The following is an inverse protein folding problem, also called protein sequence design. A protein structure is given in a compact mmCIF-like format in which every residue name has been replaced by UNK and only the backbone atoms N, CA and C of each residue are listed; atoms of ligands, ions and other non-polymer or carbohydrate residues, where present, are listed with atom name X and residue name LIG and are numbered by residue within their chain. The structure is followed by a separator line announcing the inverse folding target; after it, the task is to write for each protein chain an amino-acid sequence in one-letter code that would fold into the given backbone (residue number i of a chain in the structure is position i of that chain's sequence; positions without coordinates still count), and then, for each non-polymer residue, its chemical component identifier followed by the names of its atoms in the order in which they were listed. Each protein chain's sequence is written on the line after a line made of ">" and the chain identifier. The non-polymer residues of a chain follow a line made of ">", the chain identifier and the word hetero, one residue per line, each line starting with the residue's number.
data_IF_515776042746
#
_entry.id   IF_515776042746
#
_cell.length_a   1.000
_cell.length_b   1.000
_cell.length_c   1.000
_cell.angle_alpha   90.00
_cell.angle_beta   90.00
_cell.angle_gamma   90.00
#
_symmetry.space_group_name_H-M   'P 1'
#
loop_
_entity.id
_entity.type
_entity.pdbx_description
1 polymer ?
#
# COMPACT_ATOMS: atom_id res chain seq x y z
N UNK A 1 2.81 -4.42 28.78
CA UNK A 1 2.03 -3.14 28.49
C UNK A 1 3.41 -2.32 27.17
N UNK A 2 2.94 -2.25 25.76
CA UNK A 2 3.86 -1.44 24.78
C UNK A 2 3.96 -0.08 24.98
N UNK A 3 4.81 -0.03 25.54
CA UNK A 3 5.29 1.69 25.75
C UNK A 3 5.74 2.26 23.87
N UNK A 4 5.33 3.46 24.01
CA UNK A 4 5.41 3.98 22.71
C UNK A 4 6.33 4.81 22.96
N UNK A 5 7.48 5.20 22.19
CA UNK A 5 8.11 6.72 21.92
C UNK A 5 6.45 7.38 21.89
N UNK A 6 7.76 8.97 21.96
CA UNK A 6 6.74 10.02 21.46
C UNK A 6 6.69 10.17 19.45
N UNK A 7 7.99 9.61 18.62
CA UNK A 7 8.13 9.08 17.50
C UNK A 7 7.63 8.21 16.80
N UNK A 8 7.47 7.15 17.92
CA UNK A 8 6.60 5.62 17.18
C UNK A 8 4.88 6.37 16.92
N UNK A 9 4.46 7.27 18.32
CA UNK A 9 3.22 7.34 18.49
C UNK A 9 3.10 8.39 17.11
N UNK A 10 3.90 9.10 16.88
CA UNK A 10 3.59 9.89 15.46
C UNK A 10 3.53 9.18 14.39
N UNK A 11 3.91 8.28 13.94
CA UNK A 11 4.52 7.66 13.05
C UNK A 11 2.99 6.77 12.87
N UNK A 12 2.15 6.13 14.17
CA UNK A 12 1.61 5.30 13.88
C UNK A 12 -0.01 6.72 13.77
N UNK A 13 0.05 7.46 14.27
CA UNK A 13 -0.94 8.63 14.25
C UNK A 13 -0.97 8.65 12.47
N UNK A 14 0.29 9.69 12.08
CA UNK A 14 0.08 10.07 10.74
C UNK A 14 0.30 9.03 9.68
N UNK A 15 0.31 7.80 9.93
CA UNK A 15 0.01 6.80 9.00
C UNK A 15 -1.63 6.59 8.28
N UNK A 16 -2.53 7.19 9.27
CA UNK A 16 -3.69 7.05 8.81
C UNK A 16 -4.47 8.33 7.87
N UNK A 17 -4.98 7.87 6.65
CA UNK A 17 -5.78 8.96 5.91
C UNK A 17 -6.44 10.40 7.09
N UNK A 18 -7.01 9.53 7.99
CA UNK A 18 -8.16 10.08 8.59
C UNK A 18 -7.94 10.23 10.26
N UNK A 19 -8.04 11.27 11.13
CA UNK A 19 -7.97 11.40 12.41
C UNK A 19 -8.53 11.91 13.04
N UNK A 20 -9.28 11.30 14.04
CA UNK A 20 -10.48 12.19 15.32
C UNK A 20 -9.62 13.11 15.59
N UNK A 21 -10.49 14.25 16.48
CA UNK A 21 -10.10 15.48 17.42
C UNK A 21 -9.26 15.03 18.18
N UNK A 22 -9.14 14.04 19.01
CA UNK A 22 -8.59 13.51 20.14
C UNK A 22 -7.05 13.20 19.15
N UNK A 23 -7.24 12.58 18.39
CA UNK A 23 -5.92 11.90 17.51
C UNK A 23 -4.67 13.07 17.58
N UNK A 24 -5.72 14.44 16.71
CA UNK A 24 -5.24 15.68 16.47
C UNK A 24 -4.67 16.46 17.87
N UNK A 25 -5.33 16.70 18.39
CA UNK A 25 -4.87 17.12 19.97
C UNK A 25 -3.19 16.32 20.53
N UNK A 26 -3.92 15.32 20.18
CA UNK A 26 -2.50 14.38 20.56
C UNK A 26 -1.22 14.42 19.82
N UNK A 27 -1.45 14.67 18.66
CA UNK A 27 -0.55 14.82 17.68
C UNK A 27 0.21 16.11 17.77
N UNK A 28 -0.07 17.12 18.27
CA UNK A 28 0.18 18.31 18.28
C UNK A 28 0.93 18.81 19.56
N UNK A 29 0.24 17.87 20.54
CA UNK A 29 0.81 17.55 22.15
C UNK A 29 2.34 16.95 21.70
N UNK A 30 2.59 15.86 21.42
CA UNK A 30 3.76 14.75 20.91
C UNK A 30 4.63 16.10 20.08
N UNK A 31 4.38 16.74 18.92
CA UNK A 31 5.23 17.62 18.19
C UNK A 31 5.75 18.42 18.99
N UNK A 32 4.90 19.19 20.07
CA UNK A 32 5.69 20.48 21.11
C UNK A 32 6.57 20.10 22.00
N UNK A 33 6.88 18.62 22.08
CA UNK A 33 7.91 17.75 22.87
C UNK A 33 9.45 18.11 22.28
N UNK A 34 10.39 17.23 22.56
CA UNK A 34 11.76 17.07 21.88
C UNK A 34 11.53 15.43 21.14
N UNK A 35 11.07 16.18 19.74
CA UNK A 35 11.02 15.19 18.93
C UNK A 35 12.48 14.58 17.79
N UNK A 36 12.73 13.61 18.11
CA UNK A 36 13.98 13.06 17.12
C UNK A 36 13.21 13.24 15.45
N UNK A 37 13.05 14.09 14.94
CA UNK A 37 12.64 14.10 13.37
C UNK A 37 13.26 13.59 12.45
N UNK A 38 14.80 13.37 12.49
CA UNK A 38 15.44 12.64 11.46
C UNK A 38 15.17 11.36 11.52
N UNK A 39 14.62 10.91 12.79
CA UNK A 39 14.12 9.07 12.87
C UNK A 39 13.49 9.08 12.58
N UNK A 40 12.01 10.39 12.85
CA UNK A 40 10.72 10.45 12.15
C UNK A 40 10.43 9.96 10.77
N UNK A 41 11.26 11.26 10.16
CA UNK A 41 11.47 11.36 8.27
C UNK A 41 11.87 9.85 8.08
N UNK A 42 12.96 9.41 8.30
CA UNK A 42 13.45 8.00 7.91
C UNK A 42 12.53 6.93 8.02
N UNK A 43 11.38 6.46 9.44
CA UNK A 43 10.97 5.94 9.63
C UNK A 43 9.82 6.02 8.56
N UNK A 44 8.80 6.93 8.51
CA UNK A 44 7.93 7.57 7.73
C UNK A 44 8.34 7.32 6.10
N UNK A 45 9.50 7.34 5.77
CA UNK A 45 9.74 7.32 4.23
C UNK A 45 10.06 5.10 4.18
N UNK A 46 10.27 4.66 4.92
CA UNK A 46 10.40 3.08 4.97
C UNK A 46 8.78 3.03 5.21
N UNK A 47 8.07 3.28 5.98
CA UNK A 47 6.74 3.09 6.42
C UNK A 47 5.94 3.04 5.31
N UNK A 48 6.27 3.87 3.78
CA UNK A 48 5.29 4.60 2.89
C UNK A 48 4.81 5.61 3.11
N UNK A 49 4.41 6.68 4.65
CA UNK A 49 3.58 7.54 5.07
C UNK A 49 4.42 8.84 5.13
N UNK A 50 5.03 9.03 4.23
CA UNK A 50 5.72 10.60 3.82
C UNK A 50 4.50 11.57 3.55
N UNK A 51 3.80 11.50 2.61
CA UNK A 51 2.88 12.35 2.38
C UNK A 51 1.40 12.25 3.68
N UNK A 52 1.33 11.43 3.59
CA UNK A 52 0.73 11.56 5.09
C UNK A 52 1.23 12.00 5.98
N UNK A 53 2.18 12.19 6.35
CA UNK A 53 2.78 12.88 7.62
C UNK A 53 2.76 14.38 7.43
N UNK A 54 3.45 14.47 6.26
CA UNK A 54 3.25 15.95 5.52
C UNK A 54 2.17 16.54 5.47
N UNK A 55 1.06 15.48 5.28
CA UNK A 55 -0.28 16.92 5.27
C UNK A 55 -1.17 16.82 6.35
N UNK A 56 -0.94 15.81 7.00
CA UNK A 56 -1.40 16.58 8.95
C UNK A 56 -0.78 16.96 9.29
N UNK A 57 0.91 17.02 9.03
CA UNK A 57 1.64 18.25 9.66
C UNK A 57 1.03 19.55 9.13
N UNK A 58 1.09 19.55 8.02
CA UNK A 58 0.92 20.71 6.83
C UNK A 58 -0.91 21.68 7.56
N UNK A 59 -1.75 20.83 7.49
CA UNK A 59 -3.15 20.95 7.90
C UNK A 59 -3.15 21.41 9.62
N UNK A 60 -2.34 21.08 10.52
CA UNK A 60 -2.42 20.93 12.02
C UNK A 60 -1.04 22.31 12.19
N UNK A 61 -0.67 23.01 11.06
CA UNK A 61 0.83 24.11 10.84
C UNK A 61 1.26 23.95 11.69
N UNK A 62 1.81 22.32 11.68
CA UNK A 62 3.24 21.81 12.62
C UNK A 62 4.45 21.95 11.41
N UNK A 63 4.35 22.16 10.71
CA UNK A 63 5.71 21.88 9.85
C UNK A 63 6.70 23.05 10.21
N UNK A 64 6.76 23.78 10.36
CA UNK A 64 7.59 24.88 10.99
C UNK A 64 8.30 24.64 12.53
N UNK A 65 7.73 23.37 12.81
CA UNK A 65 8.38 22.77 14.03
C UNK A 65 9.27 21.57 13.30
N UNK A 66 9.35 21.10 12.20
CA UNK A 66 10.62 20.45 11.74
C UNK A 66 12.15 21.16 11.30
N UNK A 67 13.18 20.43 11.53
CA UNK A 67 14.40 21.28 11.07
C UNK A 67 14.24 21.74 9.40
N UNK A 68 14.72 22.64 8.73
CA UNK A 68 14.62 22.87 7.57
C UNK A 68 14.63 22.13 6.70
N UNK A 69 15.85 21.24 7.12
CA UNK A 69 16.61 20.16 5.98
C UNK A 69 15.20 18.66 5.71
N UNK A 70 14.54 18.89 7.41
CA UNK A 70 13.41 17.42 7.30
C UNK A 70 12.44 18.34 6.16
N UNK A 71 11.70 19.36 6.97
CA UNK A 71 10.79 19.96 6.05
C UNK A 71 11.03 19.47 4.57
N UNK A 72 11.85 20.57 4.32
CA UNK A 72 12.05 20.24 2.85
C UNK A 72 12.45 18.51 2.03
N UNK A 73 13.01 18.11 2.99
CA UNK A 73 13.03 16.55 2.22
C UNK A 73 11.71 16.08 2.11
N UNK A 74 11.04 16.37 3.16
CA UNK A 74 9.27 16.07 3.63
C UNK A 74 8.78 16.40 1.93
N UNK A 75 9.20 17.55 1.80
CA UNK A 75 7.83 18.62 0.80
C UNK A 75 8.18 17.47 -1.08
N UNK A 76 9.67 17.83 -0.75
CA UNK A 76 10.05 16.83 -2.15
C UNK A 76 9.79 15.67 -2.65
N UNK A 77 9.77 15.14 -1.48
CA UNK A 77 9.29 13.60 -1.51
C UNK A 77 7.75 13.81 -1.66
N UNK A 78 7.34 14.45 -1.34
CA UNK A 78 5.76 14.47 -1.23
C UNK A 78 5.18 14.64 -2.54
N UNK A 79 5.53 16.28 -3.07
CA UNK A 79 5.69 16.12 -4.46
C UNK A 79 5.71 15.18 -5.72
N UNK A 80 7.28 14.73 -5.46
CA UNK A 80 7.79 13.70 -6.44
C UNK A 80 7.15 12.18 -6.28
N UNK A 81 5.83 12.14 -5.21
CA UNK A 81 4.97 10.79 -5.37
C UNK A 81 3.64 11.27 -5.65
N UNK A 82 3.43 12.90 -5.32
CA UNK A 82 1.86 12.97 -6.13
C UNK A 82 2.23 13.26 -7.53
N UNK A 83 3.30 13.38 -8.02
CA UNK A 83 3.22 13.33 -9.68
C UNK A 83 3.56 12.25 -9.97
N UNK A 84 3.99 11.34 -9.27
CA UNK A 84 3.81 9.71 -9.84
C UNK A 84 2.48 9.42 -9.63
N UNK A 85 2.02 9.20 -8.88
CA UNK A 85 0.25 9.14 -8.53
C UNK A 85 -0.52 9.40 -9.58
N UNK A 86 -0.46 10.58 -9.81
CA UNK A 86 -0.64 11.81 -10.76
C UNK A 86 -0.81 10.86 -12.03
N UNK A 87 0.65 10.29 -12.50
CA UNK A 87 0.80 9.69 -13.68
C UNK A 87 0.21 8.33 -14.01
N UNK A 88 0.09 6.99 -12.95
CA UNK A 88 -0.32 6.22 -12.67
C UNK A 88 -1.96 6.54 -12.85
N UNK A 89 -2.71 7.24 -12.47
CA UNK A 89 -4.06 7.55 -12.69
C UNK A 89 -4.57 8.45 -13.99
N UNK A 90 -3.34 9.04 -14.56
CA UNK A 90 -3.55 9.34 -15.67
C UNK A 90 -4.12 7.89 -17.04
N UNK A 91 -2.98 7.18 -16.86
CA UNK A 91 -2.91 6.14 -17.98
C UNK A 91 -4.29 5.04 -17.43
N UNK A 92 -4.89 5.16 -16.18
CA UNK A 92 -5.38 4.12 -15.60
C UNK A 92 -6.99 4.00 -16.75
N UNK A 93 -7.68 4.67 -16.94
CA UNK A 93 -8.66 4.79 -18.07
C UNK A 93 -8.78 4.26 -19.22
N UNK A 94 -7.39 4.16 -19.53
CA UNK A 94 -7.04 3.55 -21.26
C UNK A 94 -7.05 2.30 -21.07
N UNK A 95 -6.29 1.66 -20.22
CA UNK A 95 -6.35 0.34 -19.67
C UNK A 95 -7.40 0.01 -19.21
N UNK A 96 -8.70 0.26 -18.79
CA UNK A 96 -9.85 -0.19 -17.98
C UNK A 96 -10.55 -0.43 -19.51
N UNK A 97 -10.72 0.90 -20.09
CA UNK A 97 -11.71 0.67 -21.14
C UNK A 97 -10.78 -0.34 -22.18
N UNK A 98 -9.85 -0.84 -22.89
CA UNK A 98 -9.38 -1.42 -23.08
C UNK A 98 -9.79 -2.85 -22.77
N UNK A 99 -9.24 -3.36 -21.43
CA UNK A 99 -10.34 -4.28 -21.06
C UNK A 99 -11.79 -4.54 -21.28
N UNK A 100 -12.10 -3.72 -20.86
CA UNK A 100 -14.06 -3.44 -21.03
C UNK A 100 -14.34 -3.81 -22.62
N UNK A 101 -14.20 -2.69 -23.56
CA UNK A 101 -13.92 -3.02 -25.07
C UNK A 101 -13.45 -4.77 -25.30
N UNK A 102 -12.49 -5.46 -24.42
CA UNK A 102 -12.22 -6.88 -25.09
C UNK A 102 -13.43 -7.96 -24.07
N UNK A 103 -13.99 -7.24 -23.55
CA UNK A 103 -15.25 -8.02 -22.43
C UNK A 103 -14.06 -9.11 -21.29
N UNK A 104 -12.95 -8.59 -21.12
CA UNK A 104 -12.40 -9.12 -19.88
C UNK A 104 -13.05 -8.90 -18.67
N UNK A 105 -13.28 -10.22 -17.89
CA UNK A 105 -13.59 -9.10 -16.59
C UNK A 105 -12.47 -8.90 -15.50
N UNK A 106 -12.42 -7.73 -14.82
CA UNK A 106 -11.48 -7.30 -14.22
C UNK A 106 -12.12 -5.89 -12.58
N UNK A 107 -11.40 -6.26 -12.05
CA UNK A 107 -11.70 -4.98 -10.67
C UNK A 107 -10.39 -4.25 -10.28
N UNK A 108 -10.24 -3.00 -10.08
CA UNK A 108 -9.39 -2.45 -9.21
C UNK A 108 -9.14 -3.27 -7.88
N UNK A 109 -8.13 -3.14 -7.23
CA UNK A 109 -7.57 -4.27 -6.05
C UNK A 109 -6.36 -3.22 -5.03
N UNK A 110 -6.35 -3.34 -3.84
CA UNK A 110 -5.15 -2.85 -3.31
C UNK A 110 -4.75 -1.46 -3.67
N UNK A 111 -3.80 -0.63 -4.38
CA UNK A 111 -3.24 0.52 -4.30
C UNK A 111 -4.16 1.23 -5.24
N UNK A 112 -4.70 1.20 -6.34
CA UNK A 112 -5.56 2.14 -7.01
C UNK A 112 -7.08 2.13 -6.28
N UNK A 113 -7.67 1.40 -5.75
CA UNK A 113 -8.70 1.70 -5.44
C UNK A 113 -9.18 1.70 -3.52
N UNK A 114 -7.98 1.62 -2.68
CA UNK A 114 -7.66 2.27 -1.59
C UNK A 114 -7.39 3.66 -1.91
N UNK A 115 -6.70 4.04 -2.70
CA UNK A 115 -6.26 5.63 -2.90
C UNK A 115 -7.71 6.10 -3.29
N UNK A 116 -8.12 5.50 -4.40
CA UNK A 116 -9.67 6.50 -5.30
C UNK A 116 -10.59 6.49 -4.43
N UNK A 117 -11.14 5.32 -3.12
CA UNK A 117 -12.19 5.13 -2.76
C UNK A 117 -12.17 5.12 -1.00
N UNK A 118 -11.10 5.53 -0.36
CA UNK A 118 -10.71 5.59 0.65
C UNK A 118 -9.87 6.53 1.34
N UNK A 119 -9.18 7.14 0.48
CA UNK A 119 -8.25 8.04 0.70
C UNK A 119 -9.32 9.74 0.56
N UNK A 120 -9.15 10.81 1.12
CA UNK A 120 -9.84 11.86 1.06
C UNK A 120 -8.90 12.87 -0.39
N UNK A 121 -7.82 11.99 -0.23
CA UNK A 121 -7.10 13.04 -2.02
C UNK A 121 -6.19 11.78 -2.59
N UNK A 122 -6.95 10.65 -3.46
CA UNK A 122 -6.10 9.96 -3.99
C UNK A 122 -4.74 9.87 -4.08
N UNK A 123 -3.96 11.26 -4.67
CA UNK A 123 -2.50 11.64 -4.05
C UNK A 123 -1.67 11.59 -2.77
N UNK A 124 -2.59 11.19 -1.98
CA UNK A 124 -2.02 10.77 -0.49
C UNK A 124 -1.20 9.39 -0.14
N UNK A 125 -1.97 8.87 -1.04
CA UNK A 125 -2.12 7.37 -0.66
C UNK A 125 -0.06 7.15 -1.92
N UNK A 126 1.20 7.00 -1.49
CA UNK A 126 2.19 6.91 -1.89
C UNK A 126 1.65 5.34 -2.70
N UNK A 127 2.16 5.43 -3.92
CA UNK A 127 2.02 4.12 -5.23
C UNK A 127 3.08 3.82 -5.42
N UNK A 128 3.71 2.54 -6.11
CA UNK A 128 4.38 2.37 -7.19
C UNK A 128 3.95 1.42 -8.20
N UNK A 129 2.95 0.85 -8.46
CA UNK A 129 1.77 0.12 -9.22
C UNK A 129 0.83 0.24 -8.84
N UNK A 130 -0.19 -0.32 -10.24
CA UNK A 130 -1.76 -0.40 -10.46
C UNK A 130 -1.79 -1.47 -10.41
N UNK A 131 -2.31 -2.13 -8.92
CA UNK A 131 -2.75 -3.64 -9.75
C UNK A 131 -4.40 -4.04 -9.91
N UNK A 132 -4.39 -4.93 -10.88
CA UNK A 132 -5.55 -4.98 -11.13
C UNK A 132 -6.02 -6.40 -11.42
N UNK A 133 -6.86 -6.77 -10.92
CA UNK A 133 -7.09 -8.04 -10.86
C UNK A 133 -7.77 -8.78 -12.08
N UNK A 134 -7.75 -10.15 -12.96
CA UNK A 134 -8.02 -10.19 -14.16
C UNK A 134 -8.66 -11.99 -13.76
N UNK A 135 -9.33 -12.50 -14.87
CA UNK A 135 -9.42 -14.08 -14.46
C UNK A 135 -8.37 -14.99 -14.88
N UNK A 136 -7.80 -15.93 -14.15
CA UNK A 136 -6.58 -16.92 -15.03
C UNK A 136 -6.82 -17.18 -16.55
N UNK A 137 -8.00 -17.18 -16.86
CA UNK A 137 -8.10 -17.52 -18.23
C UNK A 137 -7.94 -16.76 -19.49
N UNK A 138 -7.79 -15.43 -18.86
CA UNK A 138 -7.98 -14.09 -19.37
C UNK A 138 -6.50 -13.81 -19.91
N UNK A 139 -5.44 -14.46 -18.61
CA UNK A 139 -4.25 -13.92 -19.23
C UNK A 139 -2.90 -13.48 -20.27
N UNK A 140 -3.28 -14.52 -20.89
CA UNK A 140 -2.93 -14.51 -22.32
C UNK A 140 -3.67 -13.41 -23.42
N UNK A 141 -4.69 -13.18 -23.21
CA UNK A 141 -5.24 -12.08 -23.78
C UNK A 141 -4.89 -10.93 -23.31
N UNK A 142 -4.69 -10.85 -22.09
CA UNK A 142 -4.64 -9.25 -21.36
C UNK A 142 -3.28 -9.04 -21.38
N UNK A 143 -2.56 -10.00 -21.76
CA UNK A 143 -0.91 -10.08 -22.35
C UNK A 143 -0.40 -9.19 -23.77
N UNK A 144 -1.61 -9.87 -24.94
CA UNK A 144 -1.46 -9.09 -26.20
C UNK A 144 -2.12 -7.71 -25.73
N UNK A 145 -3.16 -7.64 -25.15
CA UNK A 145 -4.00 -6.01 -25.05
C UNK A 145 -2.84 -5.24 -24.91
N UNK A 146 -2.03 -5.44 -23.32
CA UNK A 146 -1.21 -4.37 -22.81
C UNK A 146 -0.38 -4.12 -23.91
N UNK A 147 0.21 -4.92 -24.30
CA UNK A 147 1.46 -5.07 -25.95
C UNK A 147 0.75 -4.15 -27.17
N UNK A 148 -0.24 -4.06 -27.06
CA UNK A 148 -1.36 -3.33 -27.74
C UNK A 148 -1.35 -1.61 -27.65
N UNK A 149 -1.29 -1.71 -26.16
CA UNK A 149 -1.39 -0.56 -25.33
C UNK A 149 -0.09 0.14 -25.40
N UNK A 150 1.06 -0.30 -25.72
CA UNK A 150 2.35 0.14 -25.78
C UNK A 150 3.36 -0.43 -24.73
N UNK A 151 2.43 -0.82 -23.38
CA UNK A 151 3.59 -1.76 -22.44
C UNK A 151 4.25 -2.77 -22.46
N UNK A 152 5.20 -3.02 -22.15
CA UNK A 152 6.52 -3.89 -22.39
C UNK A 152 6.80 -4.75 -21.06
N UNK A 153 7.65 -5.75 -20.86
CA UNK A 153 8.09 -6.34 -19.46
C UNK A 153 9.51 -5.54 -19.69
N UNK A 154 10.33 -5.26 -18.72
CA UNK A 154 11.80 -5.07 -18.79
C UNK A 154 12.07 -4.03 -17.20
N UNK A 155 13.04 -3.69 -17.15
CA UNK A 155 13.80 -2.55 -16.41
C UNK A 155 14.26 -1.45 -16.45
N UNK A 156 13.58 -0.42 -15.66
CA UNK A 156 13.82 1.00 -15.61
C UNK A 156 15.06 1.26 -14.25
N UNK A 157 16.29 1.77 -15.11
CA UNK A 157 17.70 1.96 -14.14
C UNK A 157 16.96 3.54 -13.99
N UNK A 158 16.58 4.15 -12.68
CA UNK A 158 16.75 5.46 -12.30
C UNK A 158 17.67 6.29 -12.03
N UNK A 159 19.07 5.41 -12.53
CA UNK A 159 20.48 6.51 -12.26
C UNK A 159 20.41 6.63 -13.61
N UNK A 160 20.39 6.53 -14.54
CA UNK A 160 20.91 7.19 -16.18
C UNK A 160 19.38 7.40 -17.13
N UNK A 161 17.89 6.72 -16.45
CA UNK A 161 16.83 7.13 -17.53
C UNK A 161 16.73 5.63 -18.29
N UNK A 162 17.71 4.77 -17.99
CA UNK A 162 17.87 3.69 -19.49
C UNK A 162 16.68 2.43 -19.08
N UNK A 163 15.87 2.35 -20.24
CA UNK A 163 15.19 1.22 -20.35
C UNK A 163 15.50 0.02 -20.87
N UNK A 164 15.18 -1.14 -20.59
CA UNK A 164 15.88 -2.74 -20.65
C UNK A 164 14.63 -3.84 -20.78
N UNK A 165 14.33 -3.67 -22.06
CA UNK A 165 13.27 -4.93 -22.06
C UNK A 165 13.80 -6.16 -21.86
N UNK A 166 12.53 -6.70 -21.38
CA UNK A 166 12.53 -8.14 -20.85
C UNK A 166 11.70 -9.08 -21.55
N UNK A 167 12.21 -10.11 -22.13
CA UNK A 167 11.17 -11.21 -23.11
C UNK A 167 10.83 -11.95 -21.76
N UNK A 168 9.49 -12.01 -21.29
CA UNK A 168 9.43 -12.78 -20.29
C UNK A 168 8.07 -13.59 -21.22
N UNK A 169 7.94 -15.05 -21.16
CA UNK A 169 6.40 -16.14 -21.70
C UNK A 169 5.84 -16.41 -20.28
N UNK A 170 4.59 -16.19 -20.49
CA UNK A 170 3.66 -17.12 -19.62
C UNK A 170 3.07 -18.51 -19.93
N UNK A 171 4.25 -18.99 -19.32
CA UNK A 171 4.42 -20.67 -18.97
C UNK A 171 3.23 -20.76 -17.47
N UNK A 172 2.82 -22.55 -17.86
CA UNK A 172 2.15 -23.05 -16.60
C UNK A 172 2.77 -22.97 -15.79
N UNK A 173 4.19 -22.54 -15.57
CA UNK A 173 5.47 -22.59 -14.50
C UNK A 173 4.62 -21.42 -13.67
N UNK A 174 4.96 -20.13 -14.43
CA UNK A 174 4.12 -18.84 -13.82
C UNK A 174 3.53 -18.87 -13.19
N UNK A 175 2.38 -19.60 -13.76
CA UNK A 175 1.25 -19.49 -12.83
C UNK A 175 1.05 -20.42 -11.61
N UNK A 176 1.99 -21.52 -11.58
CA UNK A 176 2.03 -22.42 -10.57
C UNK A 176 3.03 -21.53 -8.93
N UNK A 177 3.76 -20.36 -9.55
CA UNK A 177 4.47 -20.14 -8.42
C UNK A 177 4.38 -18.51 -8.28
N UNK A 178 3.86 -17.77 -9.36
CA UNK A 178 3.15 -16.46 -9.16
C UNK A 178 1.66 -16.39 -9.60
N UNK A 179 1.26 -15.49 -8.90
CA UNK A 179 -0.35 -14.58 -8.27
C UNK A 179 -0.60 -13.87 -9.64
N UNK A 180 0.14 -13.30 -10.09
CA UNK A 180 0.08 -12.20 -11.18
C UNK A 180 1.42 -12.40 -12.22
N UNK A 181 0.86 -11.68 -13.30
CA UNK A 181 1.49 -11.92 -14.63
C UNK A 181 2.66 -10.86 -14.36
N UNK A 182 3.90 -11.50 -15.32
CA UNK A 182 4.98 -10.57 -15.64
C UNK A 182 4.57 -8.77 -15.44
N UNK A 183 5.56 -7.96 -14.72
CA UNK A 183 4.98 -6.39 -14.77
C UNK A 183 4.56 -5.97 -16.31
N UNK A 184 4.11 -5.24 -16.77
CA UNK A 184 3.52 -3.88 -17.60
C UNK A 184 4.31 -3.04 -17.20
N UNK A 185 5.37 -2.38 -18.13
CA UNK A 185 5.94 -1.12 -18.01
C UNK A 185 5.73 -0.16 -18.91
N UNK A 186 5.57 1.22 -18.54
CA UNK A 186 5.46 1.92 -19.65
C UNK A 186 6.24 3.78 -19.11
N UNK A 187 6.77 4.32 -20.05
CA UNK A 187 7.95 5.18 -19.31
C UNK A 187 6.42 6.73 -19.75
N UNK A 188 6.00 7.06 -18.72
CA UNK A 188 5.56 8.28 -18.76
C UNK A 188 6.64 9.75 -18.45
N UNK A 189 6.91 10.74 -19.30
CA UNK A 189 7.33 11.89 -19.07
C UNK A 189 6.34 13.29 -18.78
N UNK A 190 7.02 13.95 -17.88
CA UNK A 190 6.39 15.09 -18.14
C UNK A 190 7.47 16.41 -17.67
N UNK A 191 7.09 17.68 -17.63
CA UNK A 191 7.91 18.90 -17.10
C UNK A 191 8.15 18.05 -15.25
N UNK A 192 9.81 18.56 -15.04
CA UNK A 192 10.26 18.16 -13.49
C UNK A 192 9.40 19.30 -12.84
N UNK A 193 8.93 19.39 -11.92
CA UNK A 193 8.15 20.11 -10.58
C UNK A 193 9.14 21.19 -10.26
N UNK A 194 10.73 20.80 -10.20
CA UNK A 194 11.91 20.93 -9.86
C UNK A 194 13.09 21.48 -10.84
N UNK A 195 13.73 23.06 -10.64
CA UNK A 195 14.54 23.18 -11.14
C UNK A 195 15.85 22.48 -11.36
N UNK A 196 16.36 21.35 -10.27
CA UNK A 196 17.54 20.20 -10.29
C UNK A 196 16.32 19.60 -9.57
N UNK A 197 17.49 18.36 -9.26
CA UNK A 197 17.93 17.27 -8.97
C UNK A 197 16.89 17.22 -7.45
N UNK A 198 15.61 16.68 -7.01
CA UNK A 198 14.46 16.97 -6.10
C UNK A 198 14.83 16.07 -4.61
N UNK A 199 15.62 14.77 -5.64
CA UNK A 199 15.89 13.87 -4.17
C UNK A 199 17.02 13.13 -4.55
N UNK A 200 18.03 13.13 -3.54
CA UNK A 200 19.56 12.26 -3.76
C UNK A 200 19.51 11.41 -4.62
N UNK A 201 20.34 10.96 -5.77
CA UNK A 201 20.55 10.27 -6.53
C UNK A 201 20.44 8.66 -5.86
N UNK A 202 20.87 8.50 -4.29
CA UNK A 202 21.17 7.60 -4.05
C UNK A 202 19.46 6.88 -3.68
N UNK A 203 18.41 7.65 -3.25
CA UNK A 203 16.83 7.56 -2.61
C UNK A 203 16.13 7.17 -3.63
N UNK A 204 16.52 8.23 -5.02
CA UNK A 204 15.59 7.90 -6.79
C UNK A 204 15.23 6.22 -6.50
N UNK A 205 16.03 5.21 -5.36
CA UNK A 205 15.94 3.77 -6.04
C UNK A 205 14.67 3.06 -5.84
N UNK A 206 14.38 3.47 -4.76
CA UNK A 206 13.52 3.14 -3.28
C UNK A 206 11.74 3.10 -4.07
N UNK A 207 11.09 4.04 -3.54
CA UNK A 207 10.13 4.30 -4.12
C UNK A 207 9.36 5.39 -5.23
N UNK A 208 10.03 6.32 -5.55
CA UNK A 208 9.74 7.40 -6.46
C UNK A 208 10.13 6.57 -7.77
N UNK A 209 11.05 5.78 -8.59
CA UNK A 209 11.64 5.65 -9.25
C UNK A 209 11.64 6.42 -10.63
N UNK A 210 12.54 7.26 -10.71
CA UNK A 210 12.31 8.15 -12.24
C UNK A 210 13.88 9.05 -11.99
N UNK A 211 14.26 9.21 -12.97
CA UNK A 211 15.19 10.29 -14.29
C UNK A 211 15.06 11.45 -14.25
N UNK A 212 15.66 12.42 -13.89
CA UNK A 212 15.66 14.07 -14.76
C UNK A 212 16.23 14.20 -15.70
N UNK A 213 16.18 14.58 -16.96
CA UNK A 213 17.01 14.32 -17.70
C UNK A 213 17.94 16.21 -17.72
N UNK A 214 18.90 16.26 -18.68
CA UNK A 214 19.38 17.47 -18.91
C UNK A 214 18.22 18.68 -19.64
N UNK A 215 17.01 17.99 -20.17
CA UNK A 215 16.11 19.04 -20.93
C UNK A 215 15.03 19.51 -19.49
N UNK A 216 15.61 18.97 -18.66
CA UNK A 216 14.69 19.01 -17.26
C UNK A 216 13.31 18.57 -16.78
N UNK A 217 13.10 17.38 -17.96
CA UNK A 217 12.03 16.29 -17.94
C UNK A 217 12.27 14.83 -17.15
N UNK A 218 11.12 14.62 -16.24
CA UNK A 218 11.09 14.11 -15.24
C UNK A 218 10.26 12.68 -16.22
N UNK A 219 11.01 11.60 -16.60
CA UNK A 219 10.64 10.63 -16.70
C UNK A 219 10.51 9.38 -15.79
N UNK A 220 9.25 8.48 -15.92
CA UNK A 220 9.03 7.72 -14.56
C UNK A 220 8.28 6.77 -15.02
N UNK A 221 8.63 5.25 -14.81
CA UNK A 221 7.91 4.43 -15.62
C UNK A 221 6.80 3.84 -14.67
N UNK A 222 5.42 3.57 -15.50
CA UNK A 222 4.63 3.13 -14.81
C UNK A 222 4.20 1.83 -14.82
N UNK A 223 4.37 1.16 -13.77
CA UNK A 223 3.97 -0.09 -13.44
C UNK A 223 2.96 -0.65 -12.98
N UNK A 224 2.21 -1.43 -14.25
CA UNK A 224 0.87 -2.07 -14.37
C UNK A 224 0.61 -3.57 -13.63
N UNK A 225 0.41 -4.06 -12.89
CA UNK A 225 0.45 -5.62 -11.87
C UNK A 225 -0.73 -6.22 -12.42
N UNK A 226 -0.62 -6.70 -13.40
CA UNK A 226 -2.33 -8.04 -13.16
C UNK A 226 -2.22 -9.32 -12.95
N UNK A 227 -3.07 -9.11 -11.86
CA UNK A 227 -3.45 -10.04 -10.64
C UNK A 227 -4.24 -11.05 -11.10
N UNK A 228 -3.72 -12.70 -11.07
CA UNK A 228 -5.09 -13.71 -11.42
C UNK A 228 -5.43 -14.07 -9.99
N UNK A 229 -4.82 -14.07 -9.37
CA UNK A 229 -4.89 -14.45 -7.27
C UNK A 229 -4.19 -13.34 -6.71
N UNK A 230 -4.78 -13.10 -5.31
CA UNK A 230 -3.78 -12.57 -4.56
C UNK A 230 -3.19 -13.37 -3.34
N UNK A 231 -2.80 -14.65 -3.52
CA UNK A 231 -2.13 -15.08 -2.75
C UNK A 231 -2.41 -16.89 -3.04
N UNK A 232 -0.92 -17.19 -3.22
CA UNK A 232 -1.43 -19.48 -3.26
C UNK A 232 -2.27 -19.59 -2.17
N UNK A 233 -2.86 -20.25 -2.80
CA UNK A 233 -3.25 -21.73 -1.86
C UNK A 233 -4.74 -20.80 -1.27
N UNK A 234 -5.48 -19.43 -2.03
CA UNK A 234 -6.35 -18.54 -1.78
C UNK A 234 -7.90 -19.13 -3.09
N UNK A 235 -9.04 -19.33 -2.83
CA UNK A 235 -9.68 -19.49 -3.86
C UNK A 235 -9.86 -17.99 -4.67
N UNK A 236 -9.78 -18.06 -5.43
CA UNK A 236 -10.03 -17.12 -6.61
C UNK A 236 -11.95 -16.84 -6.63
N UNK A 237 -12.56 -17.63 -6.35
CA UNK A 237 -14.14 -17.34 -6.00
C UNK A 237 -14.38 -16.14 -4.81
N UNK A 238 -13.36 -16.79 -3.75
CA UNK A 238 -13.14 -15.97 -2.44
C UNK A 238 -13.14 -14.54 -2.68
N UNK A 239 -11.90 -14.37 -3.69
CA UNK A 239 -11.51 -13.01 -3.78
C UNK A 239 -12.29 -11.89 -5.08
N UNK A 240 -13.09 -12.96 -5.69
CA UNK A 240 -14.04 -11.68 -6.43
C UNK A 240 -15.34 -11.77 -5.73
N UNK A 241 -15.85 -12.43 -4.84
CA UNK A 241 -17.07 -12.44 -3.90
C UNK A 241 -16.84 -11.17 -3.57
N UNK A 242 -18.35 -10.58 -3.80
CA UNK A 242 -19.04 -9.17 -3.43
C UNK A 242 -18.27 -8.09 -4.10
N UNK A 243 -17.05 -8.30 -5.28
CA UNK A 243 -16.91 -7.09 -5.96
C UNK A 243 -17.92 -6.56 -6.72
N UNK A 244 -18.00 -4.85 -6.25
CA UNK A 244 -18.89 -3.72 -6.49
C UNK A 244 -18.30 -2.58 -7.47
N UNK A 245 -19.62 -1.84 -7.52
CA UNK A 245 -19.83 -0.97 -8.72
C UNK A 245 -18.92 0.11 -7.41
N UNK A 246 -18.09 1.43 -8.13
CA UNK A 246 -18.07 2.56 -6.99
C UNK A 246 -17.80 3.52 -8.20
N UNK A 247 -17.71 5.14 -7.32
CA UNK A 247 -17.40 5.98 -8.44
C UNK A 247 -16.04 6.64 -8.09
N UNK A 248 -15.44 6.23 -9.32
CA UNK A 248 -13.68 7.47 -9.28
C UNK A 248 -13.89 7.42 -10.39
N UNK A 249 -12.63 8.56 -10.36
CA UNK A 249 -12.14 9.10 -11.81
C UNK A 249 -12.95 9.59 -12.57
N UNK A 250 -14.81 10.12 -12.06
CA UNK A 250 -15.79 10.56 -12.71
C UNK A 250 -16.51 10.00 -13.73
N UNK A 251 -16.34 8.30 -13.11
CA UNK A 251 -16.94 6.94 -13.90
C UNK A 251 -17.21 5.89 -12.54
N UNK A 252 -17.59 5.04 -13.54
CA UNK A 252 -18.38 3.92 -12.15
C UNK A 252 -16.89 2.85 -13.03
N UNK A 253 -16.49 2.24 -11.48
CA UNK A 253 -15.36 1.53 -11.50
C UNK A 253 -15.70 0.04 -10.90
N UNK A 254 -14.88 -1.39 -11.41
CA UNK A 254 -15.42 -2.24 -10.58
C UNK A 254 -14.20 -2.77 -9.43
N UNK A 255 -14.32 -2.97 -8.29
CA UNK A 255 -13.31 -2.77 -7.37
C UNK A 255 -13.72 -3.66 -6.19
N UNK A 256 -12.66 -4.16 -5.37
CA UNK A 256 -12.63 -5.17 -4.24
C UNK A 256 -13.76 -4.91 -3.37
N UNK A 257 -14.47 -5.87 -2.79
CA UNK A 257 -16.02 -5.61 -1.53
C UNK A 257 -15.11 -5.25 -0.46
N UNK A 258 -15.71 -4.49 0.13
CA UNK A 258 -15.49 -3.79 1.51
C UNK A 258 -14.64 -5.41 2.65
N UNK A 259 -15.57 -5.93 2.34
CA UNK A 259 -15.24 -7.42 3.35
C UNK A 259 -14.03 -7.92 2.53
N UNK A 260 -13.61 -8.17 1.61
CA UNK A 260 -12.82 -8.51 1.13
C UNK A 260 -11.69 -8.14 1.57
N UNK A 261 -11.35 -6.21 1.14
CA UNK A 261 -10.18 -5.87 1.33
C UNK A 261 -9.79 -5.65 3.22
N UNK A 262 -10.97 -6.34 4.10
CA UNK A 262 -10.35 -6.02 5.44
C UNK A 262 -9.80 -7.84 5.53
N UNK A 263 -9.88 -8.33 5.51
CA UNK A 263 -9.67 -10.03 5.62
C UNK A 263 -8.21 -9.50 4.81
N UNK A 264 -8.27 -9.61 3.81
CA UNK A 264 -7.10 -9.26 2.65
C UNK A 264 -5.92 -8.66 3.67
N UNK A 265 -5.97 -7.34 3.60
CA UNK A 265 -5.38 -6.34 4.24
C UNK A 265 -4.64 -6.77 5.72
N UNK A 266 -5.29 -7.24 6.20
CA UNK A 266 -5.36 -7.84 8.01
C UNK A 266 -4.29 -9.07 7.76
N UNK A 267 -4.41 -9.90 7.05
CA UNK A 267 -4.30 -11.32 6.13
C UNK A 267 -2.40 -10.85 6.00
N UNK A 268 -2.51 -9.77 4.94
CA UNK A 268 -1.36 -9.04 4.66
C UNK A 268 -0.34 -8.75 5.00
N UNK A 269 -1.04 -7.44 6.01
CA UNK A 269 -0.03 -6.75 6.99
C UNK A 269 0.24 -7.75 7.51
N UNK A 270 -0.17 -8.84 8.48
CA UNK A 270 0.89 -9.72 9.66
C UNK A 270 1.51 -10.36 9.03
N UNK A 271 1.70 -11.21 7.51
CA UNK A 271 2.57 -12.19 7.54
C UNK A 271 3.40 -11.63 6.57
N UNK A 272 3.93 -10.05 5.62
CA UNK A 272 4.44 -9.64 5.41
C UNK A 272 5.01 -8.79 6.79
N UNK A 273 4.83 -8.64 7.70
CA UNK A 273 5.54 -8.22 8.97
C UNK A 273 6.19 -9.08 9.62
N UNK A 274 5.84 -10.35 9.62
CA UNK A 274 6.50 -11.47 10.20
C UNK A 274 7.32 -12.72 9.20
N UNK A 275 7.05 -12.70 8.22
CA UNK A 275 7.92 -13.68 6.98
C UNK A 275 8.84 -13.26 6.19
N UNK A 276 8.10 -11.92 6.55
CA UNK A 276 9.47 -10.92 5.13
C UNK A 276 9.78 -9.83 5.33
N UNK A 277 9.82 -9.81 6.97
CA UNK A 277 10.38 -8.13 7.83
C UNK A 277 9.61 -6.72 7.48
N UNK A 278 8.56 -7.32 6.52
CA UNK A 278 8.10 -5.54 5.57
C UNK A 278 7.61 -4.58 6.43
N UNK A 279 7.71 -4.28 7.56
CA UNK A 279 7.34 -3.36 8.30
C UNK A 279 6.61 -2.17 8.41
N UNK A 280 5.80 -2.08 7.44
CA UNK A 280 5.18 -0.74 6.51
C UNK A 280 3.98 -0.58 6.82
N UNK A 281 3.57 0.29 7.75
CA UNK A 281 2.69 1.21 8.65
C UNK A 281 1.19 1.85 7.52
N UNK A 282 2.10 2.12 6.09
CA UNK A 282 0.75 2.42 5.22
C UNK A 282 -0.31 1.24 5.03
N UNK A 283 -0.21 0.09 5.25
CA UNK A 283 -1.28 -1.00 5.20
C UNK A 283 -1.69 -0.82 6.33
N UNK A 284 -1.37 -0.50 7.61
CA UNK A 284 -1.83 -0.14 8.89
C UNK A 284 -3.41 1.18 8.44
N UNK A 285 -2.76 2.15 7.78
CA UNK A 285 -2.84 3.22 7.73
C UNK A 285 -4.13 2.58 6.44
N UNK A 286 -4.22 1.96 5.00
CA UNK A 286 -4.87 1.76 4.63
C UNK A 286 -5.79 0.88 5.20
N UNK A 287 -6.01 -0.15 5.78
CA UNK A 287 -7.04 -0.68 6.50
C UNK A 287 -7.86 -0.22 7.61
N UNK A 288 -7.40 1.30 8.15
CA UNK A 288 -7.66 1.84 9.02
C UNK A 288 -8.76 2.88 8.22
N UNK A 289 -8.11 3.21 7.02
CA UNK A 289 -9.02 4.05 6.16
C UNK A 289 -10.71 3.36 5.32
N UNK A 290 -10.54 1.99 4.79
CA UNK A 290 -11.42 0.92 4.56
C UNK A 290 -12.78 0.64 5.85
N UNK A 291 -11.75 0.43 7.04
CA UNK A 291 -12.16 0.59 8.43
C UNK A 291 -13.69 1.52 9.01
N UNK A 292 -12.95 2.57 8.61
CA UNK A 292 -13.36 4.04 8.77
C UNK A 292 -14.95 4.39 7.37
N UNK A 293 -14.48 3.59 6.68
CA UNK A 293 -15.38 4.44 5.55
C UNK A 293 -16.48 3.89 4.78
N UNK A 294 -16.20 1.86 5.40
CA UNK A 294 -17.05 1.45 4.62
C UNK A 294 -17.28 -0.21 6.27
N UNK A 295 -17.63 0.60 7.24
CA UNK A 295 -17.58 -0.19 8.58
C UNK A 295 -19.12 -0.86 8.26
N UNK A 296 -20.08 -0.09 7.73
CA UNK A 296 -21.48 -0.58 7.60
C UNK A 296 -21.58 -1.99 6.59
N UNK A 297 -20.51 -1.58 5.27
CA UNK A 297 -20.68 -2.92 4.21
C UNK A 297 -19.56 -4.17 4.62
N UNK A 298 -19.01 -4.06 5.83
CA UNK A 298 -18.37 -5.49 5.91
C UNK A 298 -19.18 -6.20 6.80
N UNK A 299 -19.00 -7.65 6.25
CA UNK A 299 -19.98 -8.67 6.47
C UNK A 299 -18.57 -9.37 7.13
N UNK A 300 -18.86 -9.31 8.61
CA UNK A 300 -18.10 -9.97 9.60
C UNK A 300 -18.14 -11.48 9.68
N UNK A 301 -19.30 -11.96 9.56
CA UNK A 301 -19.50 -13.34 9.08
C UNK A 301 -18.45 -13.76 8.08
N UNK A 302 -18.44 -13.26 7.01
CA UNK A 302 -17.81 -13.81 6.03
C UNK A 302 -16.31 -13.84 6.20
N UNK A 303 -15.80 -12.73 7.68
CA UNK A 303 -14.55 -12.23 7.60
C UNK A 303 -14.13 -13.48 8.33
N UNK A 304 -15.12 -13.88 9.31
CA UNK A 304 -14.89 -14.94 9.96
C UNK A 304 -14.34 -16.44 9.49
N UNK A 305 -15.80 -16.62 8.55
CA UNK A 305 -15.42 -17.48 7.21
C UNK A 305 -14.13 -17.99 6.78
N UNK A 306 -13.48 -17.24 6.30
CA UNK A 306 -12.68 -16.96 5.81
C UNK A 306 -11.37 -17.08 6.48
N UNK A 307 -11.38 -16.24 7.69
CA UNK A 307 -10.18 -16.84 9.06
C UNK A 307 -10.34 -17.94 9.26
N UNK A 308 -11.10 -19.09 9.23
CA UNK A 308 -11.59 -19.97 9.69
C UNK A 308 -10.80 -20.95 7.98
N UNK A 309 -11.55 -20.74 7.51
CA UNK A 309 -11.33 -21.54 5.86
C UNK A 309 -9.48 -21.65 5.46
N UNK A 310 -9.24 -20.20 5.52
CA UNK A 310 -7.65 -20.43 5.65
C UNK A 310 -6.54 -20.44 6.65
N UNK A 311 -6.94 -20.95 7.62
CA UNK A 311 -6.50 -20.47 9.29
C UNK A 311 -6.00 -19.13 9.39
N UNK A 312 -6.34 -17.59 9.16
CA UNK A 312 -5.81 -16.99 9.09
C UNK A 312 -6.58 -16.30 10.16
N UNK A 313 -7.01 -16.58 10.81
CA UNK A 313 -7.35 -15.79 12.34
C UNK A 313 -6.79 -15.38 13.15
N UNK A 314 -5.73 -15.98 13.72
CA UNK A 314 -4.42 -15.07 14.34
C UNK A 314 -3.87 -13.55 13.87
N UNK A 315 -3.89 -13.80 12.59
CA UNK A 315 -3.91 -12.46 11.63
C UNK A 315 -4.37 -10.93 11.52
N UNK A 316 -5.88 -11.72 11.92
CA UNK A 316 -7.30 -11.12 11.83
C UNK A 316 -7.36 -10.62 13.22
N UNK A 317 -7.36 -11.49 14.18
CA UNK A 317 -7.37 -11.11 15.62
C UNK A 317 -6.94 -9.88 15.69
N UNK A 318 -5.20 -10.37 15.73
CA UNK A 318 -3.95 -9.39 16.40
C UNK A 318 -4.38 -8.19 15.54
N UNK A 319 -4.69 -7.76 14.02
CA UNK A 319 -4.35 -6.54 13.64
C UNK A 319 -5.78 -5.78 13.88
N UNK A 320 -6.68 -6.37 13.76
CA UNK A 320 -8.11 -5.82 14.22
C UNK A 320 -8.08 -5.61 16.03
N UNK A 321 -7.82 -6.09 16.85
CA UNK A 321 -7.69 -5.61 18.05
C UNK A 321 -6.80 -4.53 18.04
N UNK A 322 -5.74 -4.55 17.12
CA UNK A 322 -5.72 -3.24 17.31
C UNK A 322 -5.38 -2.00 16.86
N UNK A 323 -6.52 -2.17 15.21
CA UNK A 323 -7.45 -1.41 15.14
C UNK A 323 -8.15 -0.81 16.06
N UNK A 324 -8.63 -1.54 16.80
CA UNK A 324 -9.52 -1.09 17.90
C UNK A 324 -9.05 -0.11 19.07
N UNK A 325 -8.21 -0.86 19.66
CA UNK A 325 -7.30 -0.47 20.54
C UNK A 325 -6.19 1.01 20.04
N UNK A 326 -5.69 1.31 18.83
CA UNK A 326 -5.05 2.42 18.81
C UNK A 326 -5.80 3.28 17.94
N UNK A 327 -6.42 3.16 17.07
CA UNK A 327 -6.97 3.87 16.28
C UNK A 327 -8.77 3.82 16.91
N UNK A 328 -9.42 3.44 17.94
CA UNK A 328 -10.45 3.47 18.33
C UNK A 328 -11.50 3.01 16.99
N UNK A 329 -11.00 2.37 16.62
CA UNK A 329 -12.57 1.64 15.35
C UNK A 329 -13.59 0.73 16.16
N UNK A 330 -14.63 0.90 16.01
CA UNK A 330 -15.47 0.27 16.67
C UNK A 330 -15.95 -1.25 15.42
N UNK A 331 -14.99 -1.99 16.04
CA UNK A 331 -14.70 -3.62 15.94
C UNK A 331 -15.88 -4.29 16.63
N UNK A 332 -16.57 -5.21 15.86
CA UNK A 332 -17.63 -6.09 17.37
C UNK A 332 -16.29 -7.26 18.69
N UNK A 333 -16.79 -7.00 19.03
CA UNK A 333 -16.82 -7.71 20.47
C UNK A 333 -16.62 -9.15 20.04
N UNK A 334 -17.84 -9.25 19.66
CA UNK A 334 -18.15 -10.51 19.68
C UNK A 334 -17.60 -11.75 18.69
N UNK A 335 -17.11 -10.46 17.86
CA UNK A 335 -16.55 -10.97 16.48
C UNK A 335 -14.75 -11.20 17.00
N UNK A 336 -14.48 -10.34 17.53
CA UNK A 336 -13.19 -10.71 18.27
C UNK A 336 -13.15 -11.54 19.10
N UNK A 337 -13.98 -11.75 19.81
CA UNK A 337 -14.04 -13.28 20.79
C UNK A 337 -14.38 -14.05 19.96
N UNK A 338 -15.05 -14.15 18.77
CA UNK A 338 -15.02 -15.40 17.90
C UNK A 338 -14.23 -16.26 17.43
N UNK A 339 -12.92 -15.16 16.36
CA UNK A 339 -11.29 -15.27 16.25
C UNK A 339 -10.38 -15.57 17.55
N UNK A 340 -10.86 -15.28 18.60
CA UNK A 340 -9.55 -15.18 19.01
C UNK A 340 -9.01 -16.54 18.98
N UNK A 341 -7.69 -16.37 18.93
CA UNK A 341 -6.46 -17.01 18.90
C UNK A 341 -6.53 -18.11 20.41
N UNK A 342 -6.67 -19.38 20.63
CA UNK A 342 -6.58 -20.41 21.46
C UNK A 342 -5.62 -20.52 22.46
N UNK A 343 -5.25 -20.01 23.85
CA UNK A 343 -4.23 -19.97 24.32
C UNK A 343 -3.75 -21.28 25.40
N UNK A 344 -4.35 -22.31 25.50
CA UNK A 344 -4.55 -23.40 25.91
C UNK A 344 -3.59 -24.59 25.24
N UNK A 345 -4.06 -24.78 23.82
CA UNK A 345 -3.78 -25.42 22.91
C UNK A 345 -2.53 -24.89 21.81
N UNK A 346 -1.89 -25.87 21.06
CA UNK A 346 -0.77 -25.47 20.02
C UNK A 346 -1.29 -24.54 19.43
N UNK A 347 -0.49 -22.96 19.23
CA UNK A 347 -0.61 -22.07 18.11
C UNK A 347 -0.56 -22.68 16.73
N UNK A 348 -1.55 -22.09 16.53
CA UNK A 348 -1.33 -22.30 14.40
C UNK A 348 -0.52 -21.80 13.90
N UNK A 349 0.06 -22.73 12.74
CA UNK A 349 1.57 -22.30 12.10
C UNK A 349 1.64 -21.07 12.03
N UNK A 350 0.61 -19.77 11.52
CA UNK A 350 1.05 -18.64 11.55
C UNK A 350 0.39 -17.76 12.40
N UNK A 351 0.43 -18.61 13.67
CA UNK A 351 -0.04 -17.82 15.18
C UNK A 351 1.45 -17.64 15.75
N UNK A 352 1.66 -15.67 15.18
CA UNK A 352 3.48 -15.02 15.65
C UNK A 352 3.11 -14.16 17.32
N UNK A 353 1.52 -13.93 17.67
CA UNK A 353 1.23 -13.27 18.47
C UNK A 353 0.71 -11.73 17.61
N UNK A 354 1.16 -10.60 18.78
CA UNK A 354 0.74 -9.37 18.40
C UNK A 354 2.09 -8.76 17.35
N UNK A 355 1.25 -8.46 16.14
CA UNK A 355 1.94 -7.66 15.02
C UNK A 355 2.71 -6.16 15.39
N UNK A 356 1.81 -5.23 16.42
CA UNK A 356 2.13 -4.35 16.60
C UNK A 356 3.96 -3.85 17.08
N UNK A 357 4.25 -4.47 18.15
CA UNK A 357 6.24 -4.59 18.10
C UNK A 357 6.71 -5.18 17.17
N UNK A 358 6.34 -6.10 15.93
CA UNK A 358 6.95 -5.70 14.75
C UNK A 358 6.94 -5.11 13.92
N UNK A 359 5.86 -4.45 13.39
CA UNK A 359 5.98 -3.33 12.69
C UNK A 359 6.27 -2.23 13.19
N UNK A 360 6.74 -2.04 14.56
CA UNK A 360 7.50 -1.16 15.25
C UNK A 360 9.29 -1.15 15.31
N UNK A 361 9.70 -2.38 15.28
CA UNK A 361 10.63 -3.05 15.21
C UNK A 361 12.01 -2.16 14.64
N UNK A 362 12.92 -1.87 14.66
CA UNK A 362 14.00 -1.32 13.47
C UNK A 362 14.87 -2.66 13.37
N UNK A 363 14.82 -2.88 11.97
CA UNK A 363 15.61 -3.84 11.54
C UNK A 363 17.17 -3.68 11.61
N UNK A 364 17.33 -4.05 12.38
CA UNK A 364 19.17 -4.32 13.29
C UNK A 364 19.18 -5.09 12.13
N UNK A 365 20.73 -4.30 10.74
CA UNK A 365 21.38 -5.58 10.47
C UNK A 365 22.53 -5.34 11.01
N UNK A 366 22.74 -6.48 11.96
CA UNK A 366 24.26 -6.71 12.64
C UNK A 366 24.71 -6.81 11.72
N UNK A 367 26.25 -6.21 12.07
CA UNK A 367 27.31 -6.47 10.88
C UNK A 367 27.71 -7.65 11.72
N UNK A 368 27.31 -8.64 11.97
CA UNK A 368 27.88 -10.20 11.99
C UNK A 368 28.94 -10.11 10.53
N UNK A 369 29.94 -9.60 10.61
CA UNK A 369 30.98 -9.79 9.60
C UNK A 369 30.71 -11.25 8.59
N UNK A 370 30.45 -10.91 7.74
CA UNK A 370 31.14 -11.86 6.69
C UNK A 370 32.40 -11.72 6.49
N UNK A 371 32.84 -12.75 7.53
CA UNK A 371 34.29 -13.73 7.88
C UNK A 371 34.81 -14.30 6.74
#
# INVERSE_FOLDING_TARGET
>A
MLRLSPEDSILLITCRAYLRPEDEERLVRLCKEPVNWPYVVWRAEHNRTVPLLENHLRRLDLLTLLPTEAAHYVQCWTVMSKVRSALEFRNLPEIMDALDRAGIAWFLVKGPDLALLHYPDPLLRPMTDLDIMVKPADAQRVQRLMFDLGYRHGIFDPSNGNWHPERKELDDETFRESYSLPVFVRIESVESPFPGPAVPRQLRYRHVKGYIDSAKKLHMPIFIDMHVNLSVGIDVEDIWSGVRLANGLGRILQVQSATGAVWFLSARLYHEAFLYNSLRLLMFGDLHAVLHKEMANISWAEVAAIGYKYEMRPALYFVLTQMKRICGIDIPSEFLELIRPDQTEVPLQHDWGDVLPKLLSIPTVNDLELA
#
